data_IF_932321105464
#
_entry.id   IF_932321105464
#
_cell.length_a   1.000
_cell.length_b   1.000
_cell.length_c   1.000
_cell.angle_alpha   90.00
_cell.angle_beta   90.00
_cell.angle_gamma   90.00
#
_symmetry.space_group_name_H-M   'P 1'
#
loop_
_entity.id
_entity.type
_entity.pdbx_description
1 polymer ?
#
# COMPACT_ATOMS: atom_id res chain seq x y z
N UNK A 1 -18.86 -12.78 -0.78
CA UNK A 1 -18.14 -13.19 -2.19
C UNK A 1 -16.54 -13.72 -1.17
N UNK A 2 -15.99 -14.86 -1.85
CA UNK A 2 -15.07 -15.31 -1.23
C UNK A 2 -14.10 -14.52 -1.31
N UNK A 3 -12.84 -14.50 -0.34
CA UNK A 3 -11.67 -13.87 -0.56
C UNK A 3 -11.05 -14.65 -1.92
N UNK A 4 -10.29 -12.91 -2.43
CA UNK A 4 -9.64 -13.91 -4.00
C UNK A 4 -8.48 -13.83 -3.58
N UNK A 5 -7.59 -14.46 -4.19
CA UNK A 5 -6.54 -15.01 -4.47
C UNK A 5 -5.15 -14.16 -5.04
N UNK A 6 -4.37 -14.02 -4.71
CA UNK A 6 -3.05 -12.77 -5.03
C UNK A 6 -2.22 -13.36 -5.64
N UNK A 7 -1.78 -13.36 -6.87
CA UNK A 7 -0.89 -13.84 -8.23
C UNK A 7 0.22 -12.92 -8.23
N UNK A 8 1.04 -12.99 -7.97
CA UNK A 8 2.46 -12.54 -8.22
C UNK A 8 3.35 -13.02 -9.61
N UNK A 9 3.14 -11.67 -10.83
CA UNK A 9 3.65 -12.22 -11.69
C UNK A 9 5.68 -11.99 -11.63
N UNK A 10 5.95 -13.28 -11.65
CA UNK A 10 7.45 -12.83 -11.68
C UNK A 10 8.30 -12.82 -13.29
N UNK A 11 8.18 -11.35 -13.88
CA UNK A 11 8.64 -11.68 -14.93
C UNK A 11 10.39 -11.52 -15.40
N UNK A 12 10.98 -11.27 -14.34
CA UNK A 12 12.54 -10.99 -13.82
C UNK A 12 13.58 -12.39 -14.49
N UNK A 13 14.31 -12.13 -15.68
CA UNK A 13 15.04 -13.14 -16.63
C UNK A 13 16.11 -13.58 -14.96
N UNK A 14 16.53 -12.94 -14.30
CA UNK A 14 17.12 -13.43 -13.71
C UNK A 14 16.88 -14.18 -12.80
N UNK A 15 16.90 -15.43 -12.35
CA UNK A 15 16.75 -16.57 -11.49
C UNK A 15 16.54 -16.56 -9.87
N UNK A 16 18.34 -15.56 -9.39
CA UNK A 16 18.15 -15.10 -8.16
C UNK A 16 17.14 -14.21 -7.83
N UNK A 17 17.34 -13.00 -8.58
CA UNK A 17 15.94 -12.16 -8.32
C UNK A 17 14.74 -12.59 -8.07
N UNK A 18 14.31 -13.62 -9.04
CA UNK A 18 13.62 -14.25 -9.12
C UNK A 18 13.05 -14.48 -8.15
N UNK A 19 13.57 -15.94 -7.14
CA UNK A 19 13.68 -16.28 -6.13
C UNK A 19 13.52 -15.33 -4.74
N UNK A 20 14.64 -14.51 -4.97
CA UNK A 20 14.36 -13.12 -4.08
C UNK A 20 13.16 -12.42 -3.98
N UNK A 21 12.61 -12.13 -4.63
CA UNK A 21 11.24 -11.37 -4.88
C UNK A 21 9.83 -12.48 -4.32
N UNK A 22 10.31 -13.56 -4.88
CA UNK A 22 9.25 -14.41 -4.22
C UNK A 22 9.49 -14.71 -2.85
N UNK A 23 10.57 -14.73 -2.72
CA UNK A 23 10.80 -15.00 -1.32
C UNK A 23 10.14 -13.91 -0.19
N UNK A 24 10.16 -12.27 -0.09
CA UNK A 24 9.88 -11.34 0.03
C UNK A 24 8.24 -11.15 -0.14
N UNK A 25 7.47 -11.63 -0.87
CA UNK A 25 5.98 -12.00 -1.45
C UNK A 25 5.15 -13.16 -1.00
N UNK A 26 6.01 -14.00 -0.19
CA UNK A 26 5.75 -15.19 -0.27
C UNK A 26 4.48 -15.35 1.22
N UNK A 27 4.58 -14.70 2.23
CA UNK A 27 3.51 -14.62 2.98
C UNK A 27 2.30 -13.27 2.89
N UNK A 28 2.29 -12.82 1.40
CA UNK A 28 1.01 -12.16 1.17
C UNK A 28 0.43 -12.48 -0.47
N UNK A 29 1.01 -13.37 -1.05
CA UNK A 29 0.26 -13.49 -2.35
C UNK A 29 0.38 -14.96 -1.92
N UNK A 30 -0.90 -16.00 -2.82
CA UNK A 30 -1.46 -17.29 -3.02
C UNK A 30 -0.76 -18.27 -4.01
N UNK A 31 -0.23 -17.38 -5.05
CA UNK A 31 -0.26 -17.73 -6.62
C UNK A 31 0.98 -17.41 -6.91
N UNK A 32 2.41 -17.85 -7.26
CA UNK A 32 3.26 -17.44 -7.70
C UNK A 32 3.44 -17.57 -9.32
N UNK A 33 3.74 -17.22 -10.45
CA UNK A 33 3.35 -16.95 -11.84
C UNK A 33 5.01 -16.79 -12.40
N UNK A 34 5.32 -17.54 -13.11
CA UNK A 34 6.76 -17.85 -14.01
C UNK A 34 6.12 -16.86 -15.08
N UNK A 35 6.83 -15.70 -15.31
CA UNK A 35 5.92 -14.72 -16.50
C UNK A 35 6.43 -15.05 -17.86
N UNK A 36 5.68 -14.97 -18.95
CA UNK A 36 6.59 -15.91 -19.72
C UNK A 36 7.86 -15.37 -20.49
N UNK A 37 8.47 -13.94 -20.18
CA UNK A 37 10.01 -14.18 -19.93
C UNK A 37 10.98 -14.51 -19.24
N UNK A 38 10.34 -14.76 -18.16
CA UNK A 38 11.30 -16.03 -17.31
C UNK A 38 11.96 -17.28 -17.63
N UNK A 39 10.53 -17.78 -18.09
CA UNK A 39 10.06 -19.42 -18.08
C UNK A 39 11.02 -19.66 -19.51
N UNK A 40 10.76 -18.60 -20.57
CA UNK A 40 11.56 -18.28 -21.67
C UNK A 40 13.17 -18.56 -22.01
N UNK A 41 13.25 -17.65 -20.64
CA UNK A 41 14.92 -17.14 -20.63
C UNK A 41 15.40 -18.70 -19.22
N UNK A 42 15.10 -19.03 -18.67
CA UNK A 42 15.37 -20.30 -17.53
C UNK A 42 15.31 -21.77 -17.71
N UNK A 43 14.08 -21.70 -18.53
CA UNK A 43 13.68 -23.37 -19.24
C UNK A 43 12.65 -23.86 -17.48
N UNK A 44 12.94 -25.15 -17.64
CA UNK A 44 11.72 -25.72 -16.34
C UNK A 44 12.55 -25.96 -15.30
N UNK A 45 13.79 -25.62 -14.92
CA UNK A 45 14.62 -25.45 -14.01
C UNK A 45 13.85 -24.64 -12.88
N UNK A 46 13.79 -23.38 -13.07
CA UNK A 46 12.70 -22.14 -12.69
C UNK A 46 11.33 -22.94 -11.76
N UNK A 47 10.97 -24.07 -12.77
CA UNK A 47 9.47 -24.43 -11.57
C UNK A 47 10.06 -25.05 -10.27
N UNK A 48 10.83 -26.15 -10.58
CA UNK A 48 11.61 -26.86 -9.97
C UNK A 48 11.83 -26.48 -8.74
N UNK A 49 12.86 -25.07 -8.60
CA UNK A 49 13.39 -24.38 -7.45
C UNK A 49 12.46 -23.86 -7.21
N UNK A 50 11.48 -22.88 -7.55
CA UNK A 50 9.98 -22.31 -6.50
C UNK A 50 9.20 -23.42 -6.15
N UNK A 51 9.21 -24.92 -6.96
CA UNK A 51 8.21 -25.43 -6.05
C UNK A 51 9.03 -25.86 -4.91
N UNK A 52 10.15 -25.83 -5.00
CA UNK A 52 11.14 -26.94 -3.63
C UNK A 52 10.98 -26.06 -2.69
N UNK A 53 11.48 -24.36 -2.71
CA UNK A 53 11.81 -23.30 -1.91
C UNK A 53 10.14 -23.32 -1.23
N UNK A 54 9.01 -23.26 -2.19
CA UNK A 54 7.63 -22.81 -2.16
C UNK A 54 5.95 -23.78 -1.95
N UNK A 55 6.38 -25.17 -1.40
CA UNK A 55 5.79 -26.25 -2.01
C UNK A 55 4.42 -25.64 -1.25
N UNK A 56 3.91 -24.98 -0.02
CA UNK A 56 2.56 -24.59 -0.12
C UNK A 56 1.85 -23.52 -1.03
N UNK A 57 2.50 -22.92 -1.92
CA UNK A 57 2.48 -22.05 -2.84
C UNK A 57 1.56 -22.89 -4.18
N UNK A 58 0.67 -22.42 -4.80
CA UNK A 58 0.73 -22.61 -6.17
C UNK A 58 1.30 -21.81 -7.47
N UNK A 59 1.63 -22.46 -8.19
CA UNK A 59 2.83 -22.45 -9.07
C UNK A 59 1.71 -22.21 -10.47
N UNK A 60 1.87 -21.42 -11.50
CA UNK A 60 1.82 -20.67 -12.37
C UNK A 60 2.86 -20.76 -13.66
N UNK A 61 2.72 -21.49 -14.24
CA UNK A 61 3.44 -21.45 -15.41
C UNK A 61 2.96 -20.59 -16.36
N UNK A 62 3.36 -19.57 -17.27
CA UNK A 62 2.87 -18.88 -18.19
C UNK A 62 3.53 -19.06 -19.32
N UNK A 63 3.25 -19.94 -20.04
CA UNK A 63 3.67 -20.69 -21.46
C UNK A 63 3.08 -19.91 -22.45
N UNK A 64 2.19 -19.46 -22.24
CA UNK A 64 1.09 -18.64 -23.33
C UNK A 64 1.32 -19.93 -24.61
N UNK A 65 0.94 -21.30 -24.37
CA UNK A 65 0.91 -22.43 -25.40
C UNK A 65 -0.36 -22.03 -26.70
N UNK A 66 0.58 -22.23 -27.88
CA UNK A 66 -0.29 -21.83 -28.69
C UNK A 66 -0.63 -23.03 -30.11
N UNK A 67 -0.11 -23.51 -29.67
CA UNK A 67 0.07 -25.33 -30.75
C UNK A 67 0.55 -26.51 -29.89
N UNK A 68 0.32 -27.78 -30.04
CA UNK A 68 0.49 -28.83 -29.05
C UNK A 68 0.46 -28.93 -27.87
N UNK A 69 -0.80 -28.91 -27.07
CA UNK A 69 -1.17 -28.11 -25.99
C UNK A 69 -0.39 -29.67 -25.06
N UNK A 70 -1.28 -30.90 -24.97
CA UNK A 70 -0.58 -31.73 -24.22
C UNK A 70 1.18 -32.17 -24.01
N UNK A 71 1.79 -31.96 -25.45
CA UNK A 71 3.28 -31.68 -25.53
C UNK A 71 3.81 -31.07 -25.01
N UNK A 72 3.66 -29.58 -25.36
CA UNK A 72 3.66 -28.33 -24.30
C UNK A 72 3.94 -28.71 -23.01
N UNK A 73 2.67 -28.98 -22.42
CA UNK A 73 2.29 -28.01 -21.50
C UNK A 73 2.61 -29.16 -20.14
N UNK A 74 2.77 -30.70 -20.74
CA UNK A 74 3.59 -32.04 -19.46
C UNK A 74 4.84 -32.00 -19.21
N UNK A 75 5.71 -31.49 -19.49
CA UNK A 75 6.90 -31.72 -18.80
C UNK A 75 6.71 -30.46 -17.99
N UNK A 76 6.10 -29.58 -17.80
CA UNK A 76 6.38 -28.35 -16.71
C UNK A 76 4.84 -28.79 -15.56
N UNK A 77 3.83 -29.34 -15.80
CA UNK A 77 3.66 -30.09 -14.68
C UNK A 77 4.14 -31.20 -14.18
N UNK A 78 4.90 -32.25 -14.83
CA UNK A 78 4.98 -33.08 -14.11
C UNK A 78 6.63 -32.21 -13.39
N UNK A 79 7.29 -31.20 -13.55
CA UNK A 79 8.13 -30.07 -12.90
C UNK A 79 7.74 -29.47 -11.51
N UNK A 80 6.17 -29.84 -11.17
CA UNK A 80 5.25 -29.00 -10.37
C UNK A 80 4.91 -27.84 -10.12
N UNK A 81 4.38 -27.83 -11.84
CA UNK A 81 3.63 -26.61 -12.30
C UNK A 81 2.27 -27.20 -11.79
N UNK A 82 1.66 -26.48 -11.09
CA UNK A 82 -0.24 -26.70 -10.21
C UNK A 82 -1.13 -25.88 -11.60
N UNK A 83 -0.46 -24.91 -12.35
CA UNK A 83 -1.38 -24.43 -13.29
C UNK A 83 -0.31 -23.91 -14.48
N UNK A 84 -0.88 -24.66 -16.16
CA UNK A 84 -0.33 -23.69 -17.02
C UNK A 84 -1.39 -23.17 -17.63
N UNK A 85 -0.51 -21.96 -18.30
CA UNK A 85 -1.28 -21.14 -19.27
C UNK A 85 -1.74 -21.58 -20.81
N UNK A 86 -2.59 -21.50 -21.54
CA UNK A 86 -2.76 -21.52 -22.94
C UNK A 86 -3.71 -20.37 -23.57
N UNK A 87 -2.88 -20.03 -24.57
CA UNK A 87 -3.68 -18.27 -25.41
C UNK A 87 -5.26 -19.03 -25.56
N UNK A 88 -6.25 -18.11 -25.60
CA UNK A 88 -7.64 -18.71 -25.93
C UNK A 88 -7.47 -18.25 -28.09
N UNK A 89 -6.78 -17.35 -28.13
CA UNK A 89 -6.48 -17.56 -29.80
C UNK A 89 -6.22 -18.70 -30.37
N UNK A 90 -5.39 -19.66 -29.56
CA UNK A 90 -5.20 -21.60 -29.99
C UNK A 90 -6.47 -22.07 -30.84
N UNK A 91 -6.03 -22.69 -31.08
CA UNK A 91 -7.27 -24.08 -31.74
C UNK A 91 -8.30 -24.46 -30.20
N UNK A 92 -9.19 -24.81 -30.84
CA UNK A 92 -9.74 -25.81 -29.61
C UNK A 92 -8.79 -27.08 -28.97
N UNK A 93 -8.63 -27.68 -30.05
CA UNK A 93 -7.91 -29.13 -30.08
C UNK A 93 -6.16 -28.64 -29.22
N UNK A 94 -5.92 -27.67 -29.16
CA UNK A 94 -4.76 -26.72 -28.11
C UNK A 94 -5.23 -27.08 -26.80
N UNK A 95 -6.51 -26.15 -26.45
CA UNK A 95 -7.13 -25.89 -25.48
C UNK A 95 -7.04 -27.31 -24.61
N UNK A 96 -7.93 -28.18 -25.48
CA UNK A 96 -8.32 -29.56 -25.02
C UNK A 96 -6.88 -30.62 -24.75
N UNK A 97 -6.01 -30.30 -25.48
CA UNK A 97 -4.68 -31.17 -24.80
C UNK A 97 -3.92 -30.28 -24.15
N UNK A 98 -4.40 -29.35 -23.50
CA UNK A 98 -3.29 -28.62 -22.30
C UNK A 98 -4.42 -29.26 -21.36
N UNK A 99 -5.83 -29.44 -21.61
CA UNK A 99 -6.33 -29.58 -20.04
C UNK A 99 -6.49 -31.45 -19.79
N UNK A 100 -6.15 -31.70 -21.14
CA UNK A 100 -5.54 -33.45 -20.61
C UNK A 100 -4.48 -33.24 -19.71
N UNK A 101 -3.40 -32.87 -20.28
CA UNK A 101 -2.19 -33.05 -19.86
C UNK A 101 -2.45 -32.46 -18.11
N UNK A 102 -2.99 -31.75 -17.60
CA UNK A 102 -3.05 -31.14 -16.38
C UNK A 102 -4.62 -32.53 -15.57
N UNK A 103 -5.04 -32.37 -16.11
CA UNK A 103 -5.86 -33.91 -15.44
C UNK A 103 -4.66 -35.18 -15.43
N UNK A 104 -3.84 -35.06 -16.37
CA UNK A 104 -2.90 -36.18 -16.24
C UNK A 104 -2.43 -36.15 -14.29
N UNK A 105 -2.16 -34.88 -14.01
CA UNK A 105 -0.82 -34.38 -13.25
C UNK A 105 -1.58 -33.80 -11.95
N UNK A 106 -3.15 -34.05 -11.73
CA UNK A 106 -3.63 -33.51 -10.62
C UNK A 106 -4.07 -31.89 -10.62
N UNK A 107 -3.89 -31.08 -11.72
CA UNK A 107 -3.30 -29.32 -12.20
C UNK A 107 -4.15 -28.94 -12.51
N UNK A 108 -4.45 -27.62 -12.94
CA UNK A 108 -5.20 -26.68 -13.72
C UNK A 108 -4.62 -26.20 -15.25
N UNK A 109 -5.73 -25.70 -15.94
CA UNK A 109 -5.27 -25.07 -17.03
C UNK A 109 -6.01 -23.55 -16.59
N UNK A 110 -5.57 -22.35 -17.09
CA UNK A 110 -5.34 -20.89 -17.59
C UNK A 110 -5.79 -20.72 -18.71
N UNK A 111 -7.01 -20.58 -19.49
CA UNK A 111 -6.77 -19.90 -20.77
C UNK A 111 -6.84 -18.56 -20.66
N UNK A 112 -5.80 -17.84 -21.32
CA UNK A 112 -5.61 -16.41 -21.49
C UNK A 112 -6.13 -15.68 -22.62
N UNK A 113 -6.89 -14.87 -22.37
CA UNK A 113 -7.72 -13.84 -23.35
C UNK A 113 -6.80 -13.11 -23.70
N UNK A 114 -5.50 -13.43 -23.87
CA UNK A 114 -5.17 -11.61 -24.31
C UNK A 114 -5.19 -12.17 -25.71
N UNK A 115 -5.47 -10.65 -26.33
CA UNK A 115 -5.68 -10.28 -27.96
C UNK A 115 -6.86 -11.22 -28.44
N UNK A 116 -7.84 -11.92 -27.63
CA UNK A 116 -8.72 -12.65 -28.08
C UNK A 116 -10.34 -11.54 -28.72
N UNK A 117 -10.05 -11.80 -29.80
CA UNK A 117 -11.26 -10.46 -30.33
C UNK A 117 -12.55 -10.88 -29.92
N UNK A 118 -13.30 -11.98 -29.42
CA UNK A 118 -14.20 -12.48 -28.92
C UNK A 118 -14.06 -13.04 -27.13
N UNK A 119 -14.19 -12.21 -26.58
CA UNK A 119 -13.83 -12.85 -25.08
C UNK A 119 -14.33 -13.64 -24.56
N UNK A 120 -16.08 -13.68 -24.85
CA UNK A 120 -17.03 -14.30 -24.23
C UNK A 120 -17.35 -15.40 -25.13
N UNK A 121 -17.31 -15.59 -26.28
CA UNK A 121 -17.46 -16.86 -27.14
C UNK A 121 -16.37 -17.58 -26.36
N UNK A 122 -15.06 -17.39 -26.50
CA UNK A 122 -13.51 -17.78 -26.00
C UNK A 122 -13.82 -18.25 -24.64
N UNK A 123 -14.21 -17.56 -23.44
CA UNK A 123 -14.74 -18.14 -22.09
C UNK A 123 -15.56 -18.90 -22.10
N UNK A 124 -16.93 -18.98 -22.96
CA UNK A 124 -17.81 -20.16 -22.71
C UNK A 124 -16.97 -21.37 -23.46
N UNK A 125 -16.08 -21.08 -24.28
CA UNK A 125 -15.46 -22.38 -25.09
C UNK A 125 -14.45 -23.26 -23.89
N UNK A 126 -13.86 -22.42 -23.10
CA UNK A 126 -12.91 -22.53 -22.54
C UNK A 126 -13.33 -23.49 -21.07
N UNK A 127 -14.67 -22.89 -20.64
CA UNK A 127 -15.68 -23.62 -19.66
C UNK A 127 -15.81 -24.85 -20.48
N UNK A 128 -16.68 -24.92 -21.78
CA UNK A 128 -16.50 -26.70 -22.77
C UNK A 128 -15.76 -27.74 -22.56
N UNK A 129 -14.86 -26.78 -23.04
CA UNK A 129 -13.15 -27.65 -22.72
C UNK A 129 -13.03 -28.22 -21.63
N UNK A 130 -13.58 -27.55 -20.52
CA UNK A 130 -12.74 -27.72 -19.17
C UNK A 130 -11.81 -27.29 -18.64
N UNK A 131 -11.10 -26.17 -19.05
CA UNK A 131 -10.57 -25.18 -18.18
C UNK A 131 -10.90 -24.57 -17.10
N UNK A 132 -10.40 -24.76 -15.70
CA UNK A 132 -10.57 -24.24 -14.81
C UNK A 132 -10.54 -22.50 -14.17
N UNK A 133 -9.75 -21.89 -15.12
CA UNK A 133 -9.53 -20.75 -14.95
C UNK A 133 -9.92 -19.55 -16.76
N UNK A 134 -10.54 -18.91 -16.34
CA UNK A 134 -10.01 -17.87 -17.64
C UNK A 134 -9.34 -16.60 -17.28
N UNK A 135 -8.00 -16.36 -17.98
CA UNK A 135 -7.72 -15.19 -18.02
C UNK A 135 -8.10 -13.66 -18.49
N UNK A 136 -8.55 -12.98 -17.82
CA UNK A 136 -8.89 -11.23 -18.61
C UNK A 136 -7.45 -11.00 -18.47
N UNK A 137 -7.07 -10.72 -19.50
CA UNK A 137 -5.70 -10.38 -19.82
C UNK A 137 -5.79 -8.64 -20.31
N UNK A 138 -4.77 -7.74 -19.74
CA UNK A 138 -4.37 -6.98 -21.22
C UNK A 138 -3.12 -6.55 -20.88
N UNK A 139 -2.66 -6.94 -22.27
CA UNK A 139 -0.83 -7.06 -22.47
C UNK A 139 -0.26 -5.43 -22.49
N UNK A 140 1.48 -5.61 -22.12
CA UNK A 140 1.65 -4.69 -21.82
C UNK A 140 1.72 -3.54 -22.75
N UNK A 141 1.39 -3.68 -24.18
CA UNK A 141 1.35 -2.82 -25.52
C UNK A 141 0.29 -2.53 -24.87
N UNK A 142 -0.82 -3.11 -24.50
CA UNK A 142 -2.09 -2.52 -25.08
C UNK A 142 -2.45 -1.47 -23.40
N UNK A 143 -1.82 -1.96 -22.90
CA UNK A 143 -1.72 -1.08 -21.46
C UNK A 143 -0.82 0.22 -21.50
N UNK A 144 0.12 0.39 -22.77
CA UNK A 144 1.15 0.97 -22.92
C UNK A 144 0.10 2.26 -23.99
N UNK A 145 -0.65 1.73 -24.62
CA UNK A 145 -2.12 2.58 -24.85
C UNK A 145 -2.85 2.91 -24.29
N UNK A 146 -2.82 2.98 -22.72
CA UNK A 146 -4.37 3.14 -21.94
C UNK A 146 -5.06 2.08 -21.92
N UNK A 147 -5.35 1.10 -22.64
CA UNK A 147 -6.40 0.05 -22.22
C UNK A 147 -6.32 -0.52 -20.58
N UNK A 148 -7.70 -1.31 -20.21
CA UNK A 148 -7.86 -1.73 -18.86
C UNK A 148 -8.63 -3.05 -19.05
N UNK A 149 -8.62 -3.91 -18.02
CA UNK A 149 -9.06 -5.20 -18.57
C UNK A 149 -10.88 -5.15 -17.79
N UNK A 150 -11.12 -4.05 -17.34
CA UNK A 150 -12.03 -3.89 -16.62
C UNK A 150 -13.40 -3.90 -16.90
N UNK A 151 -13.37 -3.57 -18.33
CA UNK A 151 -14.99 -3.52 -18.76
C UNK A 151 -15.14 -4.91 -19.43
N UNK A 152 -13.73 -5.74 -20.07
CA UNK A 152 -13.70 -7.49 -20.64
C UNK A 152 -14.26 -8.14 -19.08
N UNK A 153 -13.29 -7.92 -18.10
CA UNK A 153 -13.65 -8.63 -16.80
C UNK A 153 -15.10 -8.98 -16.32
N UNK A 154 -15.79 -7.61 -16.22
CA UNK A 154 -17.38 -7.68 -16.29
C UNK A 154 -18.20 -8.24 -17.04
N UNK A 155 -17.92 -7.93 -18.43
CA UNK A 155 -18.70 -9.11 -19.14
C UNK A 155 -18.73 -10.20 -18.72
N UNK A 156 -17.13 -10.99 -19.13
CA UNK A 156 -17.35 -12.44 -18.67
C UNK A 156 -17.32 -12.49 -17.40
N UNK A 157 -17.45 -12.03 -16.19
CA UNK A 157 -18.07 -12.26 -15.16
C UNK A 157 -19.21 -12.58 -15.17
N UNK A 158 -20.11 -11.73 -15.78
CA UNK A 158 -22.03 -11.95 -15.79
C UNK A 158 -22.14 -13.12 -16.71
N UNK A 159 -21.45 -13.52 -17.14
CA UNK A 159 -21.88 -14.88 -17.80
C UNK A 159 -22.05 -16.07 -16.79
N UNK A 160 -21.71 -16.01 -15.67
CA UNK A 160 -21.96 -17.17 -14.88
C UNK A 160 -21.15 -18.06 -14.70
N UNK A 161 -20.08 -18.50 -15.80
CA UNK A 161 -19.27 -19.58 -16.02
C UNK A 161 -19.03 -20.68 -14.80
N UNK A 162 -18.86 -21.50 -14.94
CA UNK A 162 -18.70 -22.83 -13.70
C UNK A 162 -16.87 -22.62 -13.55
N UNK A 163 -16.16 -21.19 -13.79
CA UNK A 163 -14.81 -20.97 -13.96
C UNK A 163 -14.01 -20.26 -12.71
N UNK A 164 -13.02 -19.87 -12.45
CA UNK A 164 -12.27 -19.01 -11.58
C UNK A 164 -11.97 -17.95 -12.70
N UNK A 165 -12.28 -16.74 -12.45
CA UNK A 165 -11.72 -15.52 -13.14
C UNK A 165 -10.43 -14.83 -12.66
N UNK A 166 -9.21 -14.92 -13.62
CA UNK A 166 -8.08 -14.48 -13.31
C UNK A 166 -8.00 -12.93 -14.10
N UNK A 167 -7.72 -11.74 -13.60
CA UNK A 167 -7.46 -10.50 -14.29
C UNK A 167 -6.09 -10.13 -13.87
N UNK A 168 -5.52 -9.73 -15.21
CA UNK A 168 -4.23 -9.39 -15.17
C UNK A 168 -4.09 -8.06 -16.01
N UNK A 169 -2.93 -6.83 -16.01
CA UNK A 169 -3.03 -5.92 -16.54
C UNK A 169 -3.19 -4.37 -16.20
N UNK A 170 -1.97 -3.94 -15.65
CA UNK A 170 -2.06 -2.97 -14.25
C UNK A 170 -2.83 -2.54 -13.09
N UNK A 171 -3.09 -3.90 -12.44
CA UNK A 171 -3.70 -4.25 -11.15
C UNK A 171 -2.32 -3.80 -10.10
N UNK A 172 -2.97 -2.36 -9.24
CA UNK A 172 -2.17 -2.04 -8.23
C UNK A 172 -3.24 -1.39 -6.69
N UNK A 173 -2.46 -1.05 -6.10
CA UNK A 173 -2.88 -0.78 -4.93
C UNK A 173 -4.55 0.41 -5.27
N UNK A 174 -4.41 0.98 -6.14
CA UNK A 174 -5.75 1.94 -6.61
C UNK A 174 -6.95 0.95 -7.01
N UNK A 175 -6.76 -0.05 -7.78
CA UNK A 175 -7.69 -0.90 -8.58
C UNK A 175 -7.71 -1.83 -8.26
N UNK A 176 -7.02 -2.41 -7.22
CA UNK A 176 -7.32 -3.74 -6.35
C UNK A 176 -8.82 -4.32 -5.91
N UNK A 177 -9.19 -3.24 -5.74
CA UNK A 177 -10.56 -3.21 -4.84
C UNK A 177 -11.45 -3.03 -5.78
N UNK A 178 -11.77 -2.42 -6.84
CA UNK A 178 -12.10 -2.25 -8.09
C UNK A 178 -12.35 -3.97 -9.44
N UNK A 179 -11.02 -4.38 -9.12
CA UNK A 179 -11.27 -5.77 -10.16
C UNK A 179 -11.86 -6.47 -8.94
N UNK A 180 -11.86 -6.39 -7.53
CA UNK A 180 -12.11 -7.66 -7.10
C UNK A 180 -13.74 -7.29 -6.80
N UNK A 181 -14.13 -6.08 -6.99
CA UNK A 181 -15.54 -5.97 -7.10
C UNK A 181 -16.62 -6.35 -8.08
N UNK A 182 -15.36 -6.08 -9.57
CA UNK A 182 -15.85 -6.91 -10.82
C UNK A 182 -16.05 -8.23 -10.93
N UNK A 183 -15.62 -8.97 -9.71
CA UNK A 183 -15.69 -10.63 -9.94
C UNK A 183 -14.47 -11.01 -10.27
N UNK A 184 -13.33 -10.74 -10.02
CA UNK A 184 -11.98 -11.59 -10.04
C UNK A 184 -12.19 -11.74 -9.02
N UNK A 185 -11.66 -13.22 -8.87
CA UNK A 185 -10.99 -14.80 -8.35
C UNK A 185 -9.62 -14.32 -7.65
N UNK A 186 -9.05 -14.41 -9.01
CA UNK A 186 -7.74 -14.09 -8.78
C UNK A 186 -6.89 -12.87 -9.71
N UNK A 187 -6.26 -12.48 -8.53
CA UNK A 187 -5.43 -11.08 -9.14
C UNK A 187 -4.41 -11.22 -9.45
N UNK A 188 -3.86 -10.99 -10.67
CA UNK A 188 -2.42 -11.03 -10.88
C UNK A 188 -2.12 -9.72 -10.48
N UNK A 189 -0.87 -9.33 -9.87
CA UNK A 189 0.14 -8.07 -9.99
C UNK A 189 1.52 -8.51 -10.44
N UNK A 190 1.69 -8.17 -10.56
CA UNK A 190 3.22 -7.42 -11.26
C UNK A 190 4.22 -6.14 -10.67
N UNK A 191 4.28 -5.25 -11.74
CA UNK A 191 5.03 -4.12 -11.61
C UNK A 191 4.88 -3.47 -10.51
N UNK A 192 3.22 -3.67 -9.99
CA UNK A 192 2.96 -2.74 -8.79
C UNK A 192 3.32 -3.54 -7.46
N UNK A 193 4.43 -4.49 -7.16
CA UNK A 193 4.57 -5.49 -6.32
C UNK A 193 6.56 -5.12 -6.75
N UNK A 194 6.91 -5.67 -8.43
CA UNK A 194 8.63 -6.16 -7.93
C UNK A 194 9.28 -4.98 -8.68
N UNK A 195 8.53 -3.42 -9.22
CA UNK A 195 8.72 -2.28 -9.19
C UNK A 195 8.73 -1.54 -8.09
N UNK A 196 7.79 -1.76 -6.57
CA UNK A 196 8.27 -0.94 -5.62
C UNK A 196 9.51 -0.90 -4.78
N UNK A 197 10.31 0.17 -4.07
CA UNK A 197 10.93 0.05 -3.14
C UNK A 197 11.60 -1.19 -2.37
N UNK A 198 10.62 -1.63 -1.54
CA UNK A 198 9.45 -2.44 -0.67
C UNK A 198 8.82 -3.39 -1.29
N UNK A 199 9.31 -4.86 -1.94
CA UNK A 199 8.22 -5.56 -2.51
C UNK A 199 7.23 -6.15 -1.76
N UNK A 200 7.63 -6.44 -0.11
CA UNK A 200 7.33 -6.97 0.85
C UNK A 200 6.02 -6.11 1.39
N UNK A 201 6.51 -4.91 1.32
CA UNK A 201 5.18 -4.12 1.82
C UNK A 201 4.03 -3.35 0.40
N UNK A 202 4.61 -3.61 -0.70
CA UNK A 202 3.58 -3.63 -1.73
C UNK A 202 2.70 -4.85 -1.91
N UNK A 203 3.53 -5.63 -1.61
CA UNK A 203 2.31 -7.31 -1.69
C UNK A 203 1.49 -7.45 -0.70
N UNK A 204 2.00 -6.80 1.02
CA UNK A 204 1.13 -6.79 2.09
C UNK A 204 -0.10 -5.78 2.15
N UNK A 205 0.18 -4.51 1.32
CA UNK A 205 -0.89 -3.74 1.10
C UNK A 205 -1.90 -4.03 0.19
N UNK A 206 -1.25 -4.47 -1.28
CA UNK A 206 -2.57 -5.43 -1.92
C UNK A 206 -2.99 -6.29 -1.38
N UNK A 207 -2.54 -7.22 -0.65
CA UNK A 207 -3.41 -8.10 -0.16
C UNK A 207 -4.43 -7.77 1.08
N UNK A 208 -4.05 -6.84 1.53
CA UNK A 208 -5.13 -5.91 3.20
C UNK A 208 -6.39 -5.24 2.46
N UNK A 209 -5.60 -4.49 0.80
CA UNK A 209 -7.00 -4.05 0.36
C UNK A 209 -7.66 -5.13 -0.44
N UNK A 210 -7.50 -6.11 -0.90
CA UNK A 210 -7.82 -7.10 -1.47
C UNK A 210 -9.11 -7.95 -0.74
N UNK A 211 -8.69 -8.05 0.41
CA UNK A 211 -9.05 -8.84 1.88
C UNK A 211 -10.61 -7.70 2.64
N UNK A 212 -10.06 -6.49 1.94
CA UNK A 212 -11.39 -5.57 2.98
C UNK A 212 -10.59 -4.79 3.92
N UNK A 213 -9.08 -5.34 4.15
CA UNK A 213 -9.08 -4.69 5.70
C UNK A 213 -8.40 -3.46 5.59
N UNK A 214 -9.09 -2.39 5.26
CA UNK A 214 -8.52 -0.88 5.23
C UNK A 214 -7.78 -0.30 6.33
N UNK A 215 -8.24 -0.86 7.71
CA UNK A 215 -7.87 0.10 9.39
C UNK A 215 -6.39 -0.77 9.11
N UNK A 216 -5.88 -2.24 8.54
CA UNK A 216 -4.63 -2.69 9.06
C UNK A 216 -4.31 -2.02 7.47
N UNK A 217 -4.47 -1.79 6.58
CA UNK A 217 -3.44 -0.91 5.56
C UNK A 217 -3.38 0.44 5.76
N UNK A 218 -4.29 0.80 6.59
CA UNK A 218 -3.79 2.21 7.12
C UNK A 218 -2.61 1.87 8.19
N UNK A 219 -2.96 0.92 9.21
CA UNK A 219 -1.94 1.42 10.06
C UNK A 219 -0.21 0.40 9.44
N UNK A 220 -0.10 -0.15 8.44
CA UNK A 220 0.59 -0.39 7.62
C UNK A 220 1.60 0.86 7.21
N UNK A 221 0.39 1.71 6.23
CA UNK A 221 0.55 3.03 6.32
C UNK A 221 1.49 3.90 7.21
N UNK A 222 1.14 3.73 8.74
CA UNK A 222 1.54 4.92 9.50
C UNK A 222 2.82 4.21 9.91
N UNK A 223 3.36 3.01 10.06
CA UNK A 223 3.59 2.22 10.94
C UNK A 223 5.04 2.45 9.89
N UNK A 224 4.92 2.85 8.73
CA UNK A 224 6.38 2.99 7.43
C UNK A 224 6.48 4.19 7.23
N UNK A 225 5.85 5.46 7.38
CA UNK A 225 5.67 6.98 8.17
C UNK A 225 6.60 6.72 9.13
N UNK A 226 6.38 6.26 10.50
CA UNK A 226 6.59 6.76 11.47
C UNK A 226 8.31 5.64 11.78
N UNK A 227 8.58 4.46 11.14
CA UNK A 227 9.73 4.05 11.10
C UNK A 227 10.81 4.72 10.37
N UNK A 228 10.31 5.18 9.38
CA UNK A 228 11.14 6.40 8.51
C UNK A 228 12.02 7.86 9.40
N UNK A 229 10.48 8.06 10.36
CA UNK A 229 11.26 9.16 10.98
C UNK A 229 11.53 9.69 11.98
N UNK A 230 12.85 10.71 12.15
CA UNK A 230 13.73 10.34 13.33
C UNK A 230 13.15 9.92 14.37
N UNK A 231 13.63 9.58 14.98
CA UNK A 231 13.84 8.89 16.74
C UNK A 231 14.07 10.13 17.85
N UNK A 232 14.84 11.10 17.53
CA UNK A 232 15.69 12.15 18.07
C UNK A 232 14.58 13.35 18.60
N UNK A 233 13.65 13.28 17.25
CA UNK A 233 12.29 14.24 17.26
C UNK A 233 11.48 14.28 18.91
N UNK A 234 11.64 13.32 19.24
CA UNK A 234 10.53 13.15 20.82
C UNK A 234 11.74 13.59 21.68
N UNK A 235 12.16 13.48 21.95
CA UNK A 235 13.65 14.22 23.01
C UNK A 235 13.62 15.63 22.42
N UNK A 236 13.69 16.14 21.69
CA UNK A 236 14.09 17.87 20.72
C UNK A 236 12.81 18.20 21.28
N UNK A 237 11.88 17.63 21.02
CA UNK A 237 10.55 18.58 20.80
C UNK A 237 10.36 18.27 22.94
N UNK A 238 10.32 17.38 23.36
CA UNK A 238 10.38 17.42 24.91
C UNK A 238 11.33 19.01 25.62
N UNK A 239 12.53 18.42 24.92
CA UNK A 239 13.42 19.84 25.33
C UNK A 239 12.66 20.88 25.17
N UNK A 240 12.62 21.35 23.71
CA UNK A 240 12.01 22.43 23.94
C UNK A 240 10.58 22.84 24.37
N UNK A 241 9.61 21.73 25.29
CA UNK A 241 8.17 22.20 25.80
C UNK A 241 8.66 22.44 27.16
N UNK A 242 9.66 21.27 27.70
CA UNK A 242 10.45 21.71 29.46
C UNK A 242 10.73 23.36 29.68
N UNK A 243 11.76 23.70 28.44
CA UNK A 243 12.52 24.98 28.82
C UNK A 243 11.38 26.18 28.14
N UNK A 244 10.00 26.01 28.03
CA UNK A 244 9.17 26.99 27.63
C UNK A 244 8.12 27.37 28.71
N UNK A 245 7.74 28.43 28.96
CA UNK A 245 7.18 29.26 29.97
C UNK A 245 5.60 29.08 29.43
N UNK A 246 5.18 29.33 28.38
CA UNK A 246 3.87 28.90 28.00
C UNK A 246 4.02 28.30 26.44
N UNK A 247 2.77 27.60 25.95
CA UNK A 247 3.13 26.92 25.04
C UNK A 247 1.98 26.97 23.84
N UNK A 248 2.11 27.49 22.58
CA UNK A 248 1.11 28.23 21.83
C UNK A 248 1.50 27.30 20.31
N UNK A 249 -0.23 26.49 20.21
CA UNK A 249 -0.35 25.42 19.40
C UNK A 249 -0.99 26.13 17.88
N UNK A 250 -0.69 25.40 16.68
CA UNK A 250 -1.94 25.97 15.35
C UNK A 250 -1.44 25.04 14.53
N UNK A 251 -2.13 25.08 13.70
CA UNK A 251 -2.44 24.28 12.33
C UNK A 251 -3.33 24.96 11.43
N UNK A 252 -3.68 24.80 10.07
CA UNK A 252 -4.66 24.95 9.28
C UNK A 252 -5.95 23.32 9.03
N UNK A 253 -6.81 24.09 9.00
CA UNK A 253 -7.86 22.84 8.28
C UNK A 253 -7.47 21.45 9.47
N UNK A 254 -7.20 20.32 9.31
CA UNK A 254 -7.28 18.86 9.86
C UNK A 254 -5.82 18.85 10.65
N UNK A 255 -4.63 19.55 10.26
CA UNK A 255 -3.77 19.49 10.91
C UNK A 255 -4.15 20.98 12.20
N UNK A 256 -4.97 21.88 12.30
CA UNK A 256 -5.23 22.37 13.28
C UNK A 256 -6.22 21.68 14.21
N UNK A 257 -7.01 20.21 13.87
CA UNK A 257 -7.72 20.02 14.86
C UNK A 257 -6.55 18.69 15.53
N UNK A 258 -5.35 17.99 15.47
CA UNK A 258 -4.25 17.82 15.71
C UNK A 258 -3.70 18.60 16.57
N UNK A 259 -3.46 19.83 16.01
CA UNK A 259 -2.70 21.34 17.14
C UNK A 259 -3.97 21.27 18.31
N UNK A 260 -4.86 20.92 18.64
CA UNK A 260 -6.03 21.21 19.28
C UNK A 260 -6.19 19.86 20.27
N UNK A 261 -5.61 18.84 19.81
CA UNK A 261 -5.67 17.00 20.06
C UNK A 261 -4.69 17.27 21.28
N UNK A 262 -3.38 17.94 20.40
CA UNK A 262 -2.28 17.71 21.54
C UNK A 262 -2.14 18.65 22.34
N UNK A 263 -2.64 20.08 21.88
CA UNK A 263 -3.13 20.87 23.22
C UNK A 263 -3.39 20.34 24.64
N UNK A 264 -4.95 19.85 24.37
CA UNK A 264 -5.79 19.13 25.34
C UNK A 264 -4.54 17.89 26.05
N UNK A 265 -3.49 17.31 25.47
CA UNK A 265 -3.32 16.23 26.22
C UNK A 265 -1.82 17.14 26.69
N UNK A 266 -1.09 17.92 26.46
CA UNK A 266 -0.36 18.71 27.17
C UNK A 266 -0.80 19.34 28.20
N UNK A 267 -2.23 20.21 28.15
CA UNK A 267 -2.96 20.78 29.67
C UNK A 267 -3.00 19.87 30.54
N UNK A 268 -3.94 18.06 30.26
CA UNK A 268 -3.67 17.13 31.28
C UNK A 268 -2.02 17.11 31.54
N UNK A 269 -1.32 16.95 31.30
CA UNK A 269 -0.05 16.89 31.44
C UNK A 269 0.64 18.35 32.33
N UNK A 270 0.11 19.76 32.33
CA UNK A 270 0.08 20.25 33.69
C UNK A 270 0.88 21.84 32.74
N UNK A 271 0.93 21.19 31.24
CA UNK A 271 1.40 22.71 30.56
C UNK A 271 0.57 23.84 30.20
N UNK A 272 0.82 25.29 30.58
CA UNK A 272 0.78 26.32 30.05
C UNK A 272 0.38 26.67 28.41
N UNK A 273 -0.83 25.72 27.86
CA UNK A 273 -1.03 25.36 26.33
C UNK A 273 -2.41 26.32 26.67
N UNK A 274 -2.03 27.34 24.80
CA UNK A 274 -2.49 27.80 24.48
C UNK A 274 -3.27 27.37 22.93
N UNK A 275 -4.45 27.14 22.07
CA UNK A 275 -4.26 27.20 20.98
C UNK A 275 -4.83 28.52 20.29
N UNK A 276 -4.08 28.72 18.94
CA UNK A 276 -4.21 30.14 18.37
C UNK A 276 -5.30 30.25 17.78
N UNK A 277 -5.88 31.26 17.94
CA UNK A 277 -7.40 31.39 17.13
C UNK A 277 -8.63 31.69 18.10
N UNK A 278 -7.97 30.65 19.09
CA UNK A 278 -9.37 30.85 20.34
C UNK A 278 -9.35 32.49 21.19
N UNK A 279 -10.58 32.55 20.88
CA UNK A 279 -10.80 34.09 21.71
C UNK A 279 -10.24 34.34 22.96
N UNK A 280 -9.73 33.23 24.30
CA UNK A 280 -8.89 33.42 25.29
C UNK A 280 -7.45 33.55 25.17
N UNK A 281 -7.35 33.18 23.84
CA UNK A 281 -5.75 32.92 23.49
C UNK A 281 -4.54 34.58 23.95
N UNK A 282 -4.14 34.66 25.12
CA UNK A 282 -3.33 35.94 25.16
C UNK A 282 -2.16 35.91 24.55
N UNK A 283 -1.36 37.28 24.28
CA UNK A 283 -0.47 37.34 23.25
C UNK A 283 0.40 36.86 23.86
N UNK A 284 1.56 36.38 22.64
CA UNK A 284 2.77 35.28 22.88
C UNK A 284 3.74 36.83 23.16
N UNK A 285 5.23 36.33 23.47
CA UNK A 285 5.97 36.59 24.27
C UNK A 285 7.50 35.79 24.14
N UNK A 286 8.37 36.83 24.10
CA UNK A 286 9.46 36.35 23.93
C UNK A 286 9.78 34.78 25.45
N UNK A 287 10.65 33.68 25.37
CA UNK A 287 10.34 32.69 26.52
C UNK A 287 9.27 31.56 26.05
N UNK A 288 8.18 32.34 25.66
CA UNK A 288 7.52 31.27 25.12
C UNK A 288 7.44 29.87 23.68
N UNK A 289 6.83 29.10 23.71
CA UNK A 289 6.81 28.45 22.41
C UNK A 289 5.49 27.83 21.68
N UNK A 290 6.07 28.37 19.87
CA UNK A 290 5.26 28.23 19.07
C UNK A 290 5.49 26.94 18.15
N UNK A 291 4.79 26.36 18.47
CA UNK A 291 4.03 25.02 17.59
C UNK A 291 2.90 24.81 16.28
N UNK A 292 3.62 25.23 15.13
CA UNK A 292 2.95 25.42 13.99
C UNK A 292 3.05 23.36 13.66
N UNK A 293 1.45 23.01 12.99
CA UNK A 293 1.81 22.16 12.16
C UNK A 293 1.11 22.14 10.50
N UNK A 294 2.10 22.46 9.82
CA UNK A 294 1.88 22.46 8.17
C UNK A 294 2.73 21.42 7.75
N UNK A 295 1.77 20.63 6.57
CA UNK A 295 2.50 19.64 5.91
C UNK A 295 3.21 19.97 4.90
N UNK A 296 2.54 20.99 4.16
CA UNK A 296 3.41 21.55 2.94
C UNK A 296 4.63 22.85 3.90
N UNK A 297 4.63 23.17 4.84
CA UNK A 297 5.63 23.93 5.38
C UNK A 297 5.04 25.70 4.65
N UNK A 298 4.10 25.80 3.95
CA UNK A 298 4.33 26.92 3.11
C UNK A 298 2.28 27.78 3.01
N UNK A 299 1.54 27.22 4.17
CA UNK A 299 0.57 27.73 4.19
C UNK A 299 0.36 28.60 4.89
N UNK A 300 -0.43 29.86 4.04
CA UNK A 300 0.30 31.65 4.02
C UNK A 300 -0.56 31.87 5.28
N UNK A 301 -1.77 31.21 6.10
CA UNK A 301 -1.90 32.03 6.99
C UNK A 301 -0.85 31.60 8.18
N UNK A 302 -0.66 30.44 8.28
CA UNK A 302 0.33 29.28 9.27
C UNK A 302 1.61 30.28 9.20
N UNK A 303 1.97 31.21 8.05
CA UNK A 303 3.37 31.57 7.86
C UNK A 303 3.24 32.89 8.49
N UNK A 304 2.09 33.49 7.67
CA UNK A 304 1.49 34.91 8.58
C UNK A 304 2.00 34.94 10.48
N UNK A 305 0.97 34.03 11.08
CA UNK A 305 1.30 33.72 12.64
C UNK A 305 2.80 33.20 12.98
N UNK A 306 3.39 32.45 12.22
CA UNK A 306 4.76 31.86 12.59
C UNK A 306 5.62 33.64 12.34
N UNK A 307 5.77 34.18 11.15
CA UNK A 307 6.17 35.62 11.29
C UNK A 307 6.52 36.12 12.88
N UNK A 308 5.38 36.46 13.58
CA UNK A 308 4.70 37.20 13.92
C UNK A 308 5.03 36.96 15.07
N UNK A 309 5.01 35.45 15.69
CA UNK A 309 5.70 34.98 16.67
C UNK A 309 6.93 35.22 16.87
N UNK A 310 7.74 34.92 15.79
CA UNK A 310 8.98 34.95 15.40
C UNK A 310 9.58 36.63 16.20
N UNK A 311 8.82 37.37 15.53
CA UNK A 311 8.92 39.29 15.98
C UNK A 311 8.79 39.28 17.05
N UNK A 312 8.23 38.55 18.05
CA UNK A 312 7.66 38.76 19.46
C UNK A 312 8.64 38.30 19.92
N UNK A 313 9.91 37.27 19.57
CA UNK A 313 10.96 36.83 20.45
C UNK A 313 10.46 35.27 21.12
N UNK A 314 9.73 34.49 20.09
CA UNK A 314 9.30 33.36 20.66
C UNK A 314 10.13 32.13 20.17
N UNK A 315 10.13 30.97 20.70
CA UNK A 315 10.96 29.88 19.88
C UNK A 315 9.54 29.42 18.90
N UNK A 316 10.68 28.45 17.78
CA UNK A 316 9.24 28.48 16.80
C UNK A 316 9.82 26.85 16.46
N UNK A 317 8.71 25.80 16.69
CA UNK A 317 8.84 24.39 15.97
C UNK A 317 7.49 24.18 14.84
N UNK A 318 8.10 23.86 13.86
CA UNK A 318 7.53 23.41 12.50
C UNK A 318 7.81 21.72 13.05
N UNK A 319 6.35 21.12 12.77
CA UNK A 319 5.57 19.67 12.44
C UNK A 319 5.65 19.85 10.74
N UNK A 320 6.15 18.93 10.19
CA UNK A 320 5.87 19.54 8.14
C UNK A 320 6.20 17.73 7.58
N UNK A 321 5.61 17.41 6.52
CA UNK A 321 6.36 15.99 5.04
C UNK A 321 7.92 16.66 5.05
N UNK A 322 8.08 18.26 5.30
CA UNK A 322 9.44 18.49 4.20
C UNK A 322 10.60 19.15 5.14
N UNK A 323 11.76 19.13 5.20
CA UNK A 323 13.16 19.17 6.07
C UNK A 323 13.18 20.57 5.90
N UNK A 324 12.76 21.19 4.44
CA UNK A 324 13.17 22.72 4.29
C UNK A 324 11.99 23.08 3.86
N UNK A 325 10.91 24.49 3.99
CA UNK A 325 10.29 25.19 3.60
C UNK A 325 10.15 26.39 3.93
N UNK A 326 9.82 27.88 3.55
CA UNK A 326 9.17 29.30 3.93
C UNK A 326 9.24 29.15 5.78
N UNK A 327 8.44 28.23 5.96
CA UNK A 327 8.16 28.22 7.62
C UNK A 327 9.17 27.63 8.52
N UNK A 328 9.97 26.16 7.41
CA UNK A 328 10.86 26.00 8.18
C UNK A 328 11.83 26.73 8.05
N UNK A 329 12.11 27.90 7.91
CA UNK A 329 13.63 28.95 7.69
C UNK A 329 13.24 29.47 8.79
N UNK A 330 11.92 29.80 9.58
CA UNK A 330 11.63 30.55 10.57
C UNK A 330 11.80 29.72 11.99
N UNK A 331 12.00 28.86 12.05
CA UNK A 331 11.66 27.65 12.62
C UNK A 331 12.81 27.68 13.35
N UNK A 332 12.81 27.30 15.08
CA UNK A 332 14.10 26.93 15.89
C UNK A 332 14.38 25.15 15.74
N UNK A 333 13.30 24.66 15.20
CA UNK A 333 13.38 23.49 15.01
C UNK A 333 12.27 22.70 14.54
N UNK A 334 12.57 22.21 12.91
CA UNK A 334 11.93 21.13 12.07
C UNK A 334 11.49 19.65 12.53
N UNK A 335 10.56 19.38 12.68
CA UNK A 335 10.61 17.72 12.72
C UNK A 335 9.62 17.90 11.65
N UNK A 336 10.59 16.63 10.69
CA UNK A 336 9.84 16.20 9.60
C UNK A 336 9.51 14.78 10.19
N UNK A 337 8.04 14.62 9.74
CA UNK A 337 7.53 13.79 9.95
C UNK A 337 7.24 12.40 8.39
N UNK A 338 7.78 11.48 8.26
CA UNK A 338 8.45 10.90 7.38
C UNK A 338 9.04 11.27 5.84
N UNK A 339 9.24 11.00 4.91
CA UNK A 339 9.63 11.37 3.85
C UNK A 339 8.62 12.12 2.52
N UNK A 340 8.91 12.92 1.91
CA UNK A 340 8.27 13.48 0.81
C UNK A 340 7.72 12.13 0.07
N UNK A 341 8.37 11.29 -0.27
CA UNK A 341 8.20 9.88 -1.31
C UNK A 341 6.76 9.71 -0.86
N UNK A 342 6.64 9.40 0.37
CA UNK A 342 5.29 8.43 1.34
C UNK A 342 4.37 9.07 1.07
N UNK A 343 4.07 10.85 0.64
CA UNK A 343 3.13 11.24 0.76
C UNK A 343 3.25 12.02 -0.87
N UNK A 344 3.47 11.31 -1.93
CA UNK A 344 3.27 11.57 -3.06
C UNK A 344 2.28 11.16 -4.19
N UNK A 345 1.83 9.71 -3.42
CA UNK A 345 0.56 8.81 -4.11
C UNK A 345 -0.18 7.95 -2.72
N UNK A 346 -1.05 8.21 -2.08
CA UNK A 346 -1.43 7.49 -1.09
C UNK A 346 -2.92 7.04 -1.56
N UNK A 347 -2.60 5.86 -2.04
CA UNK A 347 -3.93 5.57 -2.49
C UNK A 347 -4.95 5.32 -1.01
N UNK A 348 -6.19 4.78 -1.31
CA UNK A 348 -7.07 4.90 -0.42
C UNK A 348 -6.91 5.87 0.99
N UNK A 349 -5.82 6.47 1.03
CA UNK A 349 -5.71 7.59 1.95
C UNK A 349 -5.67 9.00 1.51
N UNK A 350 -7.02 9.80 1.39
CA UNK A 350 -6.73 10.73 0.02
C UNK A 350 -6.45 12.03 1.14
N UNK A 351 -5.95 13.30 0.66
CA UNK A 351 -5.59 14.71 1.16
C UNK A 351 -4.81 14.87 2.52
N UNK A 352 -3.69 14.34 2.76
CA UNK A 352 -2.86 14.34 3.65
C UNK A 352 -3.32 13.58 5.27
N UNK A 353 -4.49 12.78 5.11
CA UNK A 353 -4.52 11.40 5.89
C UNK A 353 -3.15 10.96 6.28
N UNK A 354 -2.25 11.00 6.02
CA UNK A 354 -1.23 9.95 6.29
C UNK A 354 -0.20 10.51 6.98
N UNK A 355 -0.44 12.05 6.23
CA UNK A 355 0.84 13.34 7.54
C UNK A 355 -0.18 13.63 8.94
N UNK A 356 -1.16 13.43 8.90
CA UNK A 356 -2.04 14.27 10.48
C UNK A 356 -2.45 12.77 10.97
N UNK A 357 -2.14 11.95 10.71
CA UNK A 357 -2.95 10.22 11.40
C UNK A 357 -0.53 10.55 12.31
N UNK A 358 -0.03 9.88 11.39
CA UNK A 358 1.36 10.00 11.65
C UNK A 358 1.96 11.01 12.84
N UNK A 359 1.59 12.53 12.45
CA UNK A 359 1.63 13.72 13.62
C UNK A 359 0.96 13.11 14.49
N UNK A 360 -0.02 12.81 14.61
CA UNK A 360 -1.27 12.76 16.45
C UNK A 360 -0.64 11.34 16.83
N UNK A 361 -0.09 10.80 15.89
CA UNK A 361 0.63 9.23 16.58
C UNK A 361 2.21 9.68 17.19
N UNK A 362 3.08 10.42 16.90
CA UNK A 362 4.48 11.43 17.19
C UNK A 362 3.82 11.72 18.19
N UNK A 363 3.02 12.82 18.20
CA UNK A 363 2.98 13.41 18.92
C UNK A 363 2.01 13.18 20.88
N UNK A 364 1.64 12.48 20.49
CA UNK A 364 0.95 11.20 21.34
C UNK A 364 2.03 10.38 22.11
N UNK A 365 3.44 9.83 21.26
CA UNK A 365 3.94 9.44 21.66
C UNK A 365 4.90 10.31 22.64
N UNK A 366 4.79 11.49 22.44
CA UNK A 366 5.60 12.48 22.96
C UNK A 366 4.91 12.73 24.15
N UNK A 367 3.69 12.72 24.22
CA UNK A 367 3.19 13.50 25.36
C UNK A 367 3.37 11.81 26.42
N UNK A 368 3.08 10.76 26.45
CA UNK A 368 3.33 9.92 26.76
C UNK A 368 4.65 9.59 27.56
N UNK A 369 6.08 9.74 26.82
CA UNK A 369 7.21 10.06 27.19
C UNK A 369 7.32 10.78 28.04
N UNK A 370 6.59 12.36 27.89
CA UNK A 370 7.17 13.45 29.14
C UNK A 370 6.18 13.01 30.91
N UNK A 371 4.86 12.26 30.30
CA UNK A 371 3.93 11.35 31.36
C UNK A 371 5.07 10.46 32.55
N UNK A 372 5.30 9.75 31.46
CA UNK A 372 6.44 8.48 32.11
C UNK A 372 7.42 9.16 33.14
N UNK A 373 8.47 10.14 32.09
CA UNK A 373 9.74 10.63 32.53
C UNK A 373 9.45 11.66 33.54
N UNK A 374 8.20 12.25 33.63
CA UNK A 374 8.17 13.13 34.84
C UNK A 374 7.16 12.78 35.85
N UNK A 375 6.92 11.35 35.50
CA UNK A 375 6.30 10.44 36.59
C UNK A 375 4.82 10.84 37.23
N UNK A 376 3.88 11.24 36.40
CA UNK A 376 2.73 12.50 36.24
C UNK A 376 1.91 11.37 36.53
N UNK A 377 1.10 11.35 37.85
CA UNK A 377 -0.16 9.86 37.87
C UNK A 377 -1.20 10.35 37.27
N UNK A 378 -1.61 9.27 36.49
CA UNK A 378 -3.42 9.14 36.13
C UNK A 378 -4.06 9.94 36.59
N UNK A 379 -4.18 10.14 38.12
CA UNK A 379 -5.12 10.96 38.92
C UNK A 379 -4.87 12.13 38.54
N UNK A 380 -3.34 12.59 38.43
CA UNK A 380 -3.46 14.33 38.56
C UNK A 380 -3.64 14.66 37.18
N UNK A 381 -3.66 13.83 36.26
CA UNK A 381 -4.50 14.01 35.11
C UNK A 381 -5.80 14.47 35.02
N UNK A 382 -6.49 13.28 35.57
CA UNK A 382 -7.95 13.41 35.53
C UNK A 382 -8.30 14.77 36.34
N UNK A 383 -7.78 15.17 37.47
CA UNK A 383 -8.41 16.50 38.34
C UNK A 383 -8.17 18.03 36.98
N UNK A 384 -7.28 17.63 36.12
CA UNK A 384 -7.24 18.51 35.11
C UNK A 384 -8.16 18.62 33.77
N UNK A 385 -8.86 17.01 33.52
CA UNK A 385 -10.35 16.87 32.56
C UNK A 385 -11.33 17.82 33.23
N UNK A 386 -11.87 18.05 31.82
CA UNK A 386 -13.06 18.67 31.81
C UNK A 386 -14.21 18.07 32.63
N UNK A 387 -14.37 19.20 33.49
CA UNK A 387 -15.84 18.40 34.01
C UNK A 387 -17.21 18.80 34.04
N UNK A 388 -17.93 19.50 33.02
CA UNK A 388 -18.59 20.45 32.39
C UNK A 388 -19.26 19.62 31.02
N UNK A 389 -18.72 18.49 30.66
CA UNK A 389 -19.39 17.36 29.80
C UNK A 389 -20.11 15.96 30.31
#
# INVERSE_FOLDING_TARGET
>A
MTRPLIQLALDSLDAGQTLKLASQAAPFVDIFEIGTPCIKHNGISIVRDLKTRFPNKLLLVDLKTMDAGEYEATPFYAAGADICTVLGVSGSATIAGVVKAAQAHDAEVQVDLINVPDKLACAREAARLGAQIVGVHTGLDAQAAGQTPYADLQAVSRLGLPVRLSVAGGVNQSTVTQVKKAGADIIVVGAAIYGAPAPDVAAREIRELADGNHHQFIMSKLSGVLASTDRSHEARLTAMLEGSRRIFVTGAGRSGLIAKFFAMRLMHGGYDVYVVGEIVTPSIRQGDLFIVISGSGETETMLAFTKRAREMGARIVLISTKGSSTIGDLADLTLQVGTPEQYKKTVGMPMGTTFELSTLLMLEATVAHLIHAKKIPEEQMRTRHANLE
#
